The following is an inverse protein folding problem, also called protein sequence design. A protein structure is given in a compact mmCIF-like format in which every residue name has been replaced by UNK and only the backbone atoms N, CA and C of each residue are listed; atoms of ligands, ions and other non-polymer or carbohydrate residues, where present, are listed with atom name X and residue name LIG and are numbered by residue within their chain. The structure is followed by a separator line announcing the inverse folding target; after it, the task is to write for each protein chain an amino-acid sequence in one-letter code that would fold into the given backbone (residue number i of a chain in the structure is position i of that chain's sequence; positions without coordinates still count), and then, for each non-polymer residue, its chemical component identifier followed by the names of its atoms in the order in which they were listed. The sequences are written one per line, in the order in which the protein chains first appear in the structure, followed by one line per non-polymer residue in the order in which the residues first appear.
data_IF_725767877078
#
_entry.id   IF_725767877078
#
_cell.length_a   1.000
_cell.length_b   1.000
_cell.length_c   1.000
_cell.angle_alpha   90.00
_cell.angle_beta   90.00
_cell.angle_gamma   90.00
#
_symmetry.space_group_name_H-M   'P 1'
#
loop_
_entity.id
_entity.type
_entity.pdbx_description
1 polymer ?
#
# COMPACT_ATOMS: atom_id res chain seq x y z
N UNK A 1 7.43 -9.32 -4.35
CA UNK A 1 6.53 -10.05 -4.50
C UNK A 1 5.60 -10.69 -3.19
N UNK A 2 6.69 -11.26 -2.04
CA UNK A 2 5.95 -11.21 -0.66
C UNK A 2 5.15 -10.13 0.24
N UNK A 3 5.75 -8.70 -0.18
CA UNK A 3 5.14 -8.02 0.98
C UNK A 3 3.21 -7.88 0.64
N UNK A 4 3.54 -7.77 -0.78
CA UNK A 4 1.90 -8.26 -1.28
C UNK A 4 1.17 -9.19 -1.51
N UNK A 5 1.72 -10.47 -1.07
CA UNK A 5 1.18 -11.71 -0.62
C UNK A 5 0.48 -11.42 0.93
N UNK A 6 1.58 -11.02 1.59
CA UNK A 6 1.25 -10.68 3.01
C UNK A 6 0.56 -9.92 3.43
N UNK A 7 -0.01 -8.83 2.57
CA UNK A 7 -1.10 -8.00 2.39
C UNK A 7 -2.28 -9.04 2.41
N UNK A 8 -2.20 -9.29 1.24
CA UNK A 8 -3.53 -10.10 1.11
C UNK A 8 -3.91 -11.44 1.64
N UNK A 9 -3.26 -12.29 2.66
CA UNK A 9 -3.23 -12.40 3.39
C UNK A 9 -4.00 -11.87 5.06
N UNK A 10 -3.44 -10.51 4.69
CA UNK A 10 -4.21 -9.60 6.16
C UNK A 10 -2.84 -9.67 6.98
N UNK A 11 -1.91 -10.29 6.98
CA UNK A 11 -0.40 -10.08 7.76
C UNK A 11 -0.11 -8.74 7.50
N UNK A 12 -0.35 -7.96 6.58
CA UNK A 12 0.04 -6.33 6.60
C UNK A 12 -1.05 -5.59 6.53
N UNK A 13 -0.65 -4.52 6.99
CA UNK A 13 -1.86 -3.79 6.51
C UNK A 13 -1.26 -3.06 4.98
N UNK A 14 -2.15 -2.11 4.64
CA UNK A 14 -1.80 -1.13 3.30
C UNK A 14 -0.86 -0.06 3.78
N UNK A 15 -0.61 0.49 5.40
CA UNK A 15 0.10 1.50 5.86
C UNK A 15 1.45 0.83 6.05
N UNK A 16 1.28 -0.40 6.56
CA UNK A 16 2.86 -1.53 6.57
C UNK A 16 3.29 -1.77 5.28
N UNK A 17 2.31 -2.12 4.46
CA UNK A 17 2.79 -2.53 2.82
C UNK A 17 3.70 -1.11 2.39
N UNK A 18 2.89 0.17 2.97
CA UNK A 18 3.58 1.35 1.86
C UNK A 18 5.10 1.75 2.68
N UNK A 19 5.04 1.55 3.87
CA UNK A 19 6.36 1.38 4.75
C UNK A 19 7.50 0.84 4.21
N UNK A 20 7.27 -0.43 4.06
CA UNK A 20 8.41 -1.71 3.65
C UNK A 20 8.71 -1.32 2.17
N UNK A 21 7.22 -1.40 1.12
CA UNK A 21 8.17 -0.89 0.21
C UNK A 21 8.94 0.51 -0.13
N UNK A 22 8.55 1.63 0.65
CA UNK A 22 8.95 3.12 0.29
C UNK A 22 10.77 2.60 1.64
N UNK A 23 10.77 1.73 2.58
CA UNK A 23 12.39 1.43 2.51
C UNK A 23 13.06 0.63 2.29
N UNK A 24 12.35 -0.57 1.99
CA UNK A 24 13.43 -1.91 1.62
C UNK A 24 13.43 -2.02 0.00
N UNK A 25 12.33 -1.39 -0.62
CA UNK A 25 12.45 -1.25 -2.21
C UNK A 25 13.03 -0.08 -2.59
N UNK A 26 12.65 1.26 -2.18
CA UNK A 26 13.30 2.39 -2.62
C UNK A 26 14.03 2.91 -1.88
N UNK A 27 14.53 2.28 -0.86
CA UNK A 27 15.38 3.28 0.37
C UNK A 27 14.89 4.55 0.51
N UNK A 28 13.59 5.22 0.36
CA UNK A 28 14.09 6.48 0.37
C UNK A 28 12.95 6.90 2.37
N UNK A 29 13.57 8.15 2.44
CA UNK A 29 13.12 8.44 3.91
C UNK A 29 11.84 8.96 3.65
N UNK A 30 10.87 9.14 5.11
CA UNK A 30 9.64 9.80 4.90
C UNK A 30 9.58 11.09 4.48
N UNK A 31 10.42 12.26 4.39
CA UNK A 31 10.14 13.03 3.73
C UNK A 31 10.23 13.08 2.10
N UNK A 32 11.70 12.84 1.89
CA UNK A 32 11.73 12.60 0.38
C UNK A 32 10.38 11.87 -0.53
N UNK A 33 9.90 10.77 0.53
CA UNK A 33 8.72 10.39 -0.43
C UNK A 33 7.52 10.80 -0.43
N UNK A 34 7.31 11.76 0.71
CA UNK A 34 6.17 12.49 1.09
C UNK A 34 6.22 13.81 -0.07
N UNK A 35 7.29 14.29 -0.24
CA UNK A 35 7.82 15.45 -1.55
C UNK A 35 7.39 14.28 -2.77
N UNK A 36 7.88 13.28 -3.00
CA UNK A 36 7.24 12.65 -4.66
C UNK A 36 6.27 12.55 -4.62
N UNK A 37 5.48 12.42 -3.44
CA UNK A 37 4.15 11.51 -4.34
C UNK A 37 2.96 12.94 -3.66
N UNK A 38 3.58 14.24 -3.26
CA UNK A 38 2.66 15.19 -3.05
C UNK A 38 1.66 15.85 -2.16
N UNK A 39 2.64 14.63 -0.66
CA UNK A 39 1.43 14.82 0.69
C UNK A 39 2.31 15.52 1.84
N UNK A 40 2.08 16.29 2.99
CA UNK A 40 3.00 15.96 3.70
C UNK A 40 3.35 15.01 4.63
N UNK A 41 5.07 14.84 5.00
CA UNK A 41 5.50 14.09 5.78
C UNK A 41 4.54 13.48 7.22
N UNK A 42 3.69 14.14 7.50
CA UNK A 42 2.76 13.85 8.63
C UNK A 42 1.81 12.94 8.22
N UNK A 43 0.71 13.41 7.00
CA UNK A 43 0.08 12.98 6.12
C UNK A 43 0.63 10.96 5.93
N UNK A 44 1.75 11.22 5.09
CA UNK A 44 2.40 9.61 4.98
C UNK A 44 3.04 9.03 6.24
N UNK A 45 3.69 9.47 7.42
CA UNK A 45 3.40 9.18 8.86
C UNK A 45 2.76 8.30 9.15
N UNK A 46 1.09 9.33 9.20
CA UNK A 46 0.28 8.77 9.83
C UNK A 46 -0.62 7.30 9.04
N UNK A 47 -0.75 7.24 7.62
CA UNK A 47 -0.63 6.20 6.45
C UNK A 47 -0.13 5.05 7.01
N UNK A 48 1.62 5.44 7.65
CA UNK A 48 2.18 4.51 7.43
C UNK A 48 2.23 3.78 8.94
N UNK A 49 1.95 4.21 9.99
CA UNK A 49 1.12 3.88 11.19
C UNK A 49 0.00 3.80 11.27
N UNK A 50 -1.07 3.42 10.03
CA UNK A 50 -2.32 2.88 10.39
C UNK A 50 -3.26 3.98 11.36
N UNK A 51 -2.57 5.21 10.90
CA UNK A 51 -3.56 6.27 12.14
C UNK A 51 -4.45 7.04 10.56
N UNK A 52 -5.60 7.41 11.67
CA UNK A 52 -6.49 8.24 10.66
C UNK A 52 -7.20 7.69 9.92
N UNK A 53 -7.99 8.76 8.72
CA UNK A 53 -8.83 8.34 8.03
C UNK A 53 -8.47 8.77 6.91
N UNK A 54 -7.63 8.11 5.83
CA UNK A 54 -6.89 8.74 4.39
C UNK A 54 -7.64 8.79 3.23
N UNK A 55 -8.12 9.62 2.72
CA UNK A 55 -8.86 9.26 1.68
C UNK A 55 -8.64 8.32 0.26
N UNK A 56 -9.02 7.80 -0.42
CA UNK A 56 -9.10 7.08 -1.46
C UNK A 56 -8.09 7.88 -2.53
N UNK A 57 -8.13 8.95 -2.49
CA UNK A 57 -7.18 10.07 -3.52
C UNK A 57 -5.63 9.98 -3.07
N UNK A 58 -5.42 9.95 -1.79
CA UNK A 58 -4.36 10.35 -1.14
C UNK A 58 -3.92 8.62 -1.20
N UNK A 59 -4.50 7.66 -1.21
CA UNK A 59 -3.60 5.58 -1.05
C UNK A 59 -3.59 5.83 -2.33
N UNK A 60 -4.54 6.35 -3.36
CA UNK A 60 -3.90 5.94 -4.97
C UNK A 60 -2.82 6.83 -5.52
N UNK A 61 -2.52 8.54 -4.78
CA UNK A 61 -0.81 9.20 -4.67
C UNK A 61 0.39 8.24 -4.31
N UNK A 62 -0.26 7.49 -2.91
CA UNK A 62 0.98 7.30 -2.09
C UNK A 62 1.64 5.84 -3.21
N UNK A 63 0.58 5.33 -3.59
CA UNK A 63 1.06 3.83 -4.26
C UNK A 63 1.17 3.87 -5.52
N UNK A 64 0.60 5.09 -6.41
CA UNK A 64 1.46 5.42 -8.35
C UNK A 64 2.46 4.94 -7.86
N UNK A 65 3.58 5.71 -7.56
CA UNK A 65 4.99 5.50 -7.96
C UNK A 65 5.73 3.84 -7.65
N UNK A 66 4.72 3.14 -7.15
CA UNK A 66 5.48 1.94 -6.84
C UNK A 66 4.60 1.03 -7.80
N UNK A 67 4.38 1.32 -8.86
CA UNK A 67 3.43 0.81 -9.80
C UNK A 67 2.01 -0.15 -9.10
N UNK A 68 1.41 0.56 -7.88
CA UNK A 68 0.38 -0.37 -7.74
C UNK A 68 -1.14 1.08 -7.93
N UNK A 69 -2.37 0.13 -7.80
CA UNK A 69 -3.58 0.81 -7.71
C UNK A 69 -3.96 0.43 -6.87
N UNK A 70 -5.24 1.16 -5.81
CA UNK A 70 -5.87 1.06 -5.34
C UNK A 70 -7.08 0.68 -5.75
N UNK A 71 -7.38 -0.77 -5.34
CA UNK A 71 -8.63 -1.13 -5.89
C UNK A 71 -9.61 -2.06 -4.99
N UNK A 72 -10.78 -2.46 -5.54
CA UNK A 72 -11.84 -3.57 -4.60
C UNK A 72 -11.14 -5.09 -4.48
N UNK A 73 -11.02 -5.10 -3.39
CA UNK A 73 -10.57 -6.62 -3.69
C UNK A 73 -11.42 -8.28 -2.78
N UNK A 74 -12.02 -9.02 -3.07
CA UNK A 74 -13.13 -9.85 -2.31
C UNK A 74 -12.08 -9.76 -0.87
N UNK A 75 -13.22 -9.84 0.00
CA UNK A 75 -12.90 -9.75 1.50
C UNK A 75 -12.64 -11.27 2.16
N UNK A 76 -13.47 -12.12 1.32
CA UNK A 76 -13.51 -13.53 1.45
C UNK A 76 -12.19 -14.31 0.53
N UNK A 77 -11.36 -14.82 1.59
CA UNK A 77 -10.02 -15.58 1.63
C UNK A 77 -10.14 -16.30 0.40
N UNK A 78 -11.25 -17.40 0.31
CA UNK A 78 -11.59 -18.20 -1.04
C UNK A 78 -11.53 -17.21 -2.14
N UNK A 79 -12.27 -16.56 -2.36
CA UNK A 79 -12.60 -15.43 -3.53
C UNK A 79 -11.51 -14.72 -4.43
N UNK A 80 -11.29 -14.36 -3.14
CA UNK A 80 -9.66 -13.67 -3.42
C UNK A 80 -8.59 -14.33 -4.20
N UNK A 81 -8.25 -16.03 -3.73
CA UNK A 81 -7.58 -16.94 -4.09
C UNK A 81 -7.88 -17.21 -5.53
N UNK A 82 -9.58 -17.17 -5.94
CA UNK A 82 -9.75 -17.62 -7.21
C UNK A 82 -9.79 -16.53 -8.25
N UNK A 83 -10.08 -15.16 -7.67
CA UNK A 83 -10.01 -14.19 -8.49
C UNK A 83 -8.00 -13.98 -8.98
N UNK A 84 -6.85 -14.03 -7.90
CA UNK A 84 -5.93 -14.10 -8.07
C UNK A 84 -5.40 -15.12 -9.00
N UNK A 85 -5.66 -16.25 -9.08
CA UNK A 85 -5.60 -17.39 -9.72
C UNK A 85 -5.42 -16.90 -11.44
N UNK A 86 -4.24 -17.55 -11.94
CA UNK A 86 -3.95 -17.16 -13.77
C UNK A 86 -5.64 -18.06 -14.28
N UNK A 87 -6.20 -16.60 -14.85
CA UNK A 87 -7.04 -17.24 -15.90
C UNK A 87 -6.28 -18.21 -17.12
N UNK A 88 -6.93 -19.22 -17.21
CA UNK A 88 -6.54 -20.21 -18.59
C UNK A 88 -6.82 -20.14 -19.63
#
# INVERSE_FOLDING_TARGET
MALLKQCYAGELTEGQLLRALRREVLGLSQTRYAELVGISRRTLSDLEGDKGNVTLDVMNRVFKPLGLQVGLLPRQRRLLEQALAPTE
#
